data_IF_960948101993
#
_entry.id   IF_960948101993
#
_cell.length_a   1.000
_cell.length_b   1.000
_cell.length_c   1.000
_cell.angle_alpha   90.00
_cell.angle_beta   90.00
_cell.angle_gamma   90.00
#
_symmetry.space_group_name_H-M   'P 1'
#
loop_
_entity.id
_entity.type
_entity.pdbx_description
1 polymer ?
#
# COMPACT_ATOMS: atom_id res chain seq x y z
N UNK A 1 0.57 -15.70 10.10
CA UNK A 1 0.43 -14.59 10.74
C UNK A 1 -0.83 -15.04 11.55
N UNK A 2 -2.11 -15.41 10.88
CA UNK A 2 -3.17 -15.62 11.18
C UNK A 2 -3.37 -16.84 12.22
N UNK A 3 -2.79 -17.75 12.12
CA UNK A 3 -2.65 -19.07 12.67
C UNK A 3 -2.16 -18.83 14.38
N UNK A 4 -1.56 -17.56 14.48
CA UNK A 4 -0.66 -17.32 16.05
C UNK A 4 -1.80 -16.44 17.10
N UNK A 5 -3.22 -15.78 16.44
CA UNK A 5 -4.29 -15.59 16.95
C UNK A 5 -4.91 -16.32 17.51
N UNK A 6 -5.53 -16.28 18.87
CA UNK A 6 -6.30 -17.25 19.00
C UNK A 6 -7.53 -16.56 19.25
N UNK A 7 -7.66 -15.49 19.05
CA UNK A 7 -9.15 -14.68 18.92
C UNK A 7 -8.81 -13.57 17.92
N UNK A 8 -10.00 -12.98 17.27
CA UNK A 8 -10.13 -11.88 16.68
C UNK A 8 -9.99 -12.17 14.95
N UNK A 9 -10.41 -11.18 14.45
CA UNK A 9 -10.49 -11.27 13.03
C UNK A 9 -9.17 -10.31 12.40
N UNK A 10 -8.64 -10.68 11.46
CA UNK A 10 -7.43 -10.50 10.84
C UNK A 10 -7.69 -9.83 10.06
N UNK A 11 -7.73 -8.30 9.48
CA UNK A 11 -8.22 -7.42 8.51
C UNK A 11 -7.02 -7.10 7.85
N UNK A 12 -6.52 -7.69 6.22
CA UNK A 12 -5.29 -6.64 5.65
C UNK A 12 -5.67 -5.44 5.00
N UNK A 13 -4.59 -4.73 5.57
CA UNK A 13 -4.45 -3.22 5.02
C UNK A 13 -3.54 -2.37 4.48
N UNK A 14 -3.77 -2.09 3.56
CA UNK A 14 -2.76 -0.86 2.64
C UNK A 14 -2.61 0.26 2.98
N UNK A 15 -1.81 0.84 3.21
CA UNK A 15 -1.95 2.68 3.00
C UNK A 15 -0.91 3.36 1.84
N UNK A 16 -1.98 4.09 1.56
CA UNK A 16 -1.32 5.28 0.69
C UNK A 16 -0.50 6.59 1.28
N UNK A 17 0.62 6.75 1.54
CA UNK A 17 1.20 7.78 2.07
C UNK A 17 2.67 8.15 1.56
N UNK A 18 2.96 9.70 1.33
CA UNK A 18 4.16 10.30 1.22
C UNK A 18 4.70 10.64 2.36
N UNK A 19 5.64 9.96 3.05
CA UNK A 19 6.14 10.49 4.33
C UNK A 19 7.74 9.90 4.63
N UNK A 20 8.74 10.73 5.36
CA UNK A 20 9.76 10.66 5.60
C UNK A 20 10.15 10.78 6.68
N UNK A 21 11.38 10.03 7.63
CA UNK A 21 12.01 10.26 9.02
C UNK A 21 12.84 11.41 8.83
N UNK A 22 13.10 12.52 9.98
CA UNK A 22 13.83 13.50 9.93
C UNK A 22 14.61 13.23 10.78
N UNK A 23 16.22 13.80 11.27
CA UNK A 23 17.33 12.98 11.46
C UNK A 23 16.74 13.08 13.06
N UNK A 24 15.80 14.29 13.66
CA UNK A 24 14.99 14.48 14.97
C UNK A 24 14.25 13.31 15.30
N UNK A 25 14.34 12.11 14.31
CA UNK A 25 12.91 11.28 14.50
C UNK A 25 11.53 11.92 13.94
N UNK A 26 11.12 12.92 13.48
CA UNK A 26 9.99 13.35 13.49
C UNK A 26 9.74 13.01 12.06
N UNK A 27 8.27 12.72 12.01
CA UNK A 27 7.44 12.20 10.88
C UNK A 27 7.72 13.05 9.80
N UNK A 28 7.46 13.66 9.11
CA UNK A 28 7.17 14.71 7.83
C UNK A 28 6.08 14.20 6.95
N UNK A 29 5.03 14.12 6.59
CA UNK A 29 4.15 13.77 5.48
C UNK A 29 4.31 14.63 4.03
N UNK A 30 4.47 14.44 3.05
CA UNK A 30 4.41 15.06 1.86
C UNK A 30 3.08 15.19 0.87
N UNK A 31 2.32 16.26 0.94
CA UNK A 31 1.03 16.65 0.38
C UNK A 31 0.16 15.91 0.67
N UNK A 32 -1.16 15.82 0.79
CA UNK A 32 -2.08 15.54 1.58
C UNK A 32 -3.08 14.25 1.31
N UNK A 33 -1.98 12.97 0.77
CA UNK A 33 -2.78 11.93 0.22
C UNK A 33 -2.02 11.54 1.61
N UNK A 34 -3.32 10.78 2.28
CA UNK A 34 -2.96 9.47 3.27
C UNK A 34 -4.32 8.77 3.06
N UNK A 35 -4.65 7.73 2.92
CA UNK A 35 -5.50 6.84 2.65
C UNK A 35 -5.17 5.50 2.75
N UNK A 36 -5.92 4.98 3.44
CA UNK A 36 -5.96 3.20 4.20
C UNK A 36 -7.11 2.35 3.07
N UNK A 37 -6.60 1.28 2.55
CA UNK A 37 -7.56 0.37 1.59
C UNK A 37 -7.73 -0.73 3.15
N UNK A 38 -8.91 -1.17 3.40
CA UNK A 38 -8.44 -2.76 4.29
C UNK A 38 -9.84 -3.60 3.71
N UNK A 39 -10.11 -4.71 4.61
CA UNK A 39 -10.66 -5.72 3.98
C UNK A 39 -9.98 -7.14 3.92
N UNK A 40 -10.83 -8.41 3.71
CA UNK A 40 -10.44 -9.57 4.13
C UNK A 40 -10.83 -10.68 2.58
N UNK A 41 -9.57 -10.94 2.63
CA UNK A 41 -10.04 -12.13 1.02
C UNK A 41 -11.24 -13.20 1.09
N UNK A 42 -12.28 -13.20 0.24
CA UNK A 42 -13.46 -14.14 0.74
C UNK A 42 -14.20 -14.07 2.25
N UNK A 43 -14.06 -12.92 2.56
CA UNK A 43 -14.57 -12.90 3.73
C UNK A 43 -16.17 -13.64 4.54
N UNK A 44 -15.92 -13.85 5.53
CA UNK A 44 -17.40 -14.24 5.89
C UNK A 44 -18.11 -13.76 6.22
N UNK A 45 -19.70 -13.73 6.39
CA UNK A 45 -20.45 -12.79 6.85
C UNK A 45 -20.36 -12.04 8.46
N UNK A 46 -19.30 -12.69 9.09
CA UNK A 46 -19.38 -12.32 10.24
C UNK A 46 -17.75 -11.56 10.49
N UNK A 47 -16.81 -11.65 9.40
CA UNK A 47 -15.13 -11.20 9.29
C UNK A 47 -16.17 -10.28 8.15
N UNK A 48 -16.91 -9.62 7.41
CA UNK A 48 -17.83 -8.66 7.02
C UNK A 48 -18.14 -7.52 7.72
N UNK A 49 -18.92 -8.05 9.20
CA UNK A 49 -19.19 -7.20 9.81
C UNK A 49 -18.24 -6.90 10.40
N UNK A 50 -16.99 -7.12 10.66
CA UNK A 50 -16.03 -7.03 11.49
C UNK A 50 -14.91 -6.07 10.68
N UNK A 51 -15.25 -6.00 9.35
CA UNK A 51 -14.42 -5.11 8.61
C UNK A 51 -15.34 -3.67 8.47
N UNK A 52 -16.97 -4.01 8.29
CA UNK A 52 -17.68 -2.93 8.62
C UNK A 52 -17.58 -1.39 9.87
N UNK A 53 -17.61 -2.56 11.25
CA UNK A 53 -17.16 -1.99 12.71
C UNK A 53 -15.47 -1.14 12.54
N UNK A 54 -14.44 -1.71 11.91
CA UNK A 54 -13.11 -1.50 11.68
C UNK A 54 -13.24 -0.17 10.94
N UNK A 55 -14.05 -0.13 9.73
CA UNK A 55 -14.31 0.97 9.11
C UNK A 55 -15.31 2.01 10.01
N UNK A 56 -15.97 2.12 11.02
CA UNK A 56 -16.51 2.77 11.59
C UNK A 56 -15.86 3.21 12.55
N UNK A 57 -15.01 2.32 12.91
CA UNK A 57 -13.94 2.98 13.96
C UNK A 57 -12.93 4.03 13.17
N UNK A 58 -12.30 3.47 12.34
CA UNK A 58 -11.58 4.78 11.53
C UNK A 58 -12.08 6.40 10.75
N UNK A 59 -13.70 5.83 10.66
CA UNK A 59 -14.37 6.95 10.21
C UNK A 59 -14.51 7.74 11.67
N UNK A 60 -14.71 7.39 12.73
CA UNK A 60 -14.75 7.86 14.30
C UNK A 60 -13.46 8.43 14.52
N UNK A 61 -12.31 8.36 14.10
CA UNK A 61 -10.85 9.02 14.25
C UNK A 61 -10.43 9.56 13.25
N UNK A 62 -11.37 9.81 12.24
CA UNK A 62 -11.26 10.88 11.08
C UNK A 62 -9.94 10.46 10.04
N UNK A 63 -9.71 9.08 10.08
CA UNK A 63 -9.05 8.60 9.02
C UNK A 63 -9.79 8.33 7.95
N UNK A 64 -9.26 8.69 6.67
CA UNK A 64 -9.58 8.47 5.18
C UNK A 64 -9.12 6.77 5.24
N UNK A 65 -10.25 6.38 4.75
CA UNK A 65 -9.82 5.01 4.27
C UNK A 65 -11.33 4.49 3.19
N UNK A 66 -11.25 3.40 2.59
CA UNK A 66 -12.13 2.71 1.90
C UNK A 66 -11.92 1.53 2.04
N UNK A 67 -13.27 0.61 2.02
CA UNK A 67 -13.15 -1.27 2.04
C UNK A 67 -13.06 -1.06 0.50
N UNK A 68 -12.20 -2.43 0.23
CA UNK A 68 -11.71 -2.37 -0.85
C UNK A 68 -12.17 -3.88 -1.48
N UNK A 69 -12.87 -3.73 -2.73
CA UNK A 69 -13.76 -4.74 -3.57
C UNK A 69 -13.01 -6.09 -3.48
N UNK A 70 -11.65 -5.74 -3.95
CA UNK A 70 -10.98 -7.41 -3.78
C UNK A 70 -9.31 -6.02 -3.23
N UNK A 71 -9.36 -6.89 -1.63
CA UNK A 71 -8.09 -6.38 -1.36
C UNK A 71 -6.90 -6.95 -1.63
N UNK A 72 -6.79 -8.45 -2.06
CA UNK A 72 -5.98 -9.02 -2.57
C UNK A 72 -5.30 -8.28 -4.19
N UNK A 73 -6.03 -8.28 -4.80
CA UNK A 73 -5.38 -7.09 -5.96
C UNK A 73 -5.36 -5.59 -5.73
N UNK A 74 -6.05 -5.23 -4.89
CA UNK A 74 -5.02 -3.94 -4.59
C UNK A 74 -3.71 -4.06 -3.78
N UNK A 75 -3.60 -5.40 -2.84
CA UNK A 75 -2.53 -5.36 -2.47
C UNK A 75 -0.90 -5.69 -3.35
N UNK A 76 -1.35 -6.68 -4.55
CA UNK A 76 -0.57 -6.75 -5.45
C UNK A 76 0.24 -5.82 -6.51
N UNK A 77 -1.17 -4.83 -6.95
CA UNK A 77 -0.71 -3.67 -7.02
C UNK A 77 -0.38 -2.68 -6.71
N UNK A 78 -0.13 -2.55 -5.19
CA UNK A 78 0.58 -1.66 -4.30
C UNK A 78 2.29 -2.26 -4.47
N UNK A 79 1.89 -3.53 -4.65
CA UNK A 79 3.52 -4.23 -4.14
C UNK A 79 4.47 -4.07 -5.20
N UNK A 80 3.62 -3.94 -6.58
CA UNK A 80 4.10 -4.01 -8.18
C UNK A 80 4.99 -2.36 -7.98
N UNK A 81 4.08 -1.82 -7.76
CA UNK A 81 4.20 0.03 -7.86
C UNK A 81 5.53 -0.03 -6.76
N UNK A 82 5.39 -0.67 -5.69
CA UNK A 82 7.39 -0.48 -4.77
C UNK A 82 7.65 -1.14 -4.78
N UNK A 83 7.82 -2.32 -5.49
CA UNK A 83 9.12 -2.65 -6.10
C UNK A 83 9.88 -2.08 -6.99
N UNK A 84 9.27 -1.55 -8.06
CA UNK A 84 9.54 -1.28 -9.32
C UNK A 84 10.03 0.25 -8.96
N UNK A 85 9.56 0.85 -8.16
CA UNK A 85 10.11 2.17 -7.59
C UNK A 85 11.23 2.20 -6.54
N UNK A 86 11.31 1.22 -5.45
CA UNK A 86 12.57 1.29 -5.11
C UNK A 86 13.63 0.55 -5.35
N UNK A 87 13.67 -0.26 -6.01
CA UNK A 87 14.09 -1.26 -7.26
C UNK A 87 15.26 -0.10 -8.03
N UNK A 88 14.20 1.06 -8.70
CA UNK A 88 14.82 1.42 -9.57
C UNK A 88 15.76 2.96 -8.98
N UNK A 89 15.17 3.42 -8.11
CA UNK A 89 15.37 4.92 -7.23
C UNK A 89 16.36 4.09 -6.37
N UNK A 90 16.80 3.35 -6.01
CA UNK A 90 18.23 2.34 -5.15
C UNK A 90 18.87 2.71 -6.52
N UNK A 91 18.91 1.86 -7.43
CA UNK A 91 19.94 1.23 -8.20
C UNK A 91 20.27 2.65 -8.93
N UNK A 92 19.74 3.77 -9.28
CA UNK A 92 19.98 4.89 -10.00
C UNK A 92 20.49 6.14 -9.02
N UNK A 93 20.18 6.33 -7.88
CA UNK A 93 20.10 7.00 -6.58
C UNK A 93 19.36 8.55 -7.14
N UNK A 94 18.54 7.90 -7.15
CA UNK A 94 17.13 9.13 -8.28
C UNK A 94 16.28 9.20 -7.64
N UNK A 95 15.27 10.42 -7.34
CA UNK A 95 13.91 10.17 -7.48
C UNK A 95 12.96 9.95 -8.31
N UNK A 96 12.00 9.48 -7.82
CA UNK A 96 10.65 9.39 -8.59
C UNK A 96 10.97 10.22 -9.99
N UNK A 97 10.49 11.65 -9.59
CA UNK A 97 10.50 12.31 -10.79
C UNK A 97 11.81 12.08 -11.75
N UNK A 98 12.48 12.26 -11.10
CA UNK A 98 14.05 12.15 -12.06
C UNK A 98 13.81 10.64 -12.66
N UNK A 99 13.35 9.43 -12.52
CA UNK A 99 13.45 8.38 -13.06
C UNK A 99 12.19 8.41 -14.43
N UNK A 100 11.22 9.67 -14.62
CA UNK A 100 10.61 9.79 -15.35
C UNK A 100 11.10 10.76 -16.35
N UNK A 101 11.97 11.16 -16.30
CA UNK A 101 12.19 12.45 -16.95
C UNK A 101 13.15 11.92 -17.70
N UNK A 102 14.05 11.09 -17.54
CA UNK A 102 14.77 10.00 -18.49
C UNK A 102 14.86 8.85 -18.90
N UNK A 103 14.57 8.41 -20.59
CA UNK A 103 13.87 7.96 -21.41
C UNK A 103 14.36 6.54 -20.74
N UNK A 104 15.52 5.84 -20.65
CA UNK A 104 16.16 4.85 -20.10
C UNK A 104 15.62 4.43 -18.86
N UNK A 105 15.76 5.04 -17.96
CA UNK A 105 15.07 4.38 -16.46
C UNK A 105 13.49 4.23 -16.56
N UNK A 106 13.18 5.38 -17.07
CA UNK A 106 12.00 4.80 -17.17
C UNK A 106 11.06 3.80 -17.97
N UNK A 107 11.94 3.39 -19.28
CA UNK A 107 11.75 2.08 -19.82
C UNK A 107 12.25 0.71 -18.60
N UNK A 108 12.99 1.00 -18.03
CA UNK A 108 13.46 -0.18 -16.94
C UNK A 108 12.24 -0.18 -15.99
N UNK A 109 11.87 0.71 -15.39
CA UNK A 109 10.69 0.93 -14.65
C UNK A 109 9.85 0.27 -15.20
N UNK A 110 9.21 0.85 -16.24
CA UNK A 110 8.10 -0.13 -16.69
C UNK A 110 8.35 -1.76 -17.34
N UNK A 111 9.76 -2.02 -17.29
CA UNK A 111 10.05 -3.47 -17.67
C UNK A 111 9.82 -4.22 -16.03
N UNK A 112 10.14 -3.37 -15.03
CA UNK A 112 10.08 -4.58 -13.80
C UNK A 112 8.06 -4.49 -13.26
N UNK A 113 7.99 -3.23 -13.76
CA UNK A 113 6.37 -3.19 -13.87
C UNK A 113 5.76 -4.18 -14.37
N UNK A 114 5.93 -4.39 -15.60
CA UNK A 114 5.60 -5.86 -16.21
C UNK A 114 5.81 -7.06 -15.52
N UNK A 115 7.23 -7.34 -15.49
CA UNK A 115 7.71 -8.53 -14.62
C UNK A 115 6.83 -8.79 -13.69
N UNK A 116 7.00 -7.81 -12.32
CA UNK A 116 5.80 -8.07 -11.68
C UNK A 116 4.62 -8.44 -11.63
N UNK A 117 3.93 -7.97 -12.25
CA UNK A 117 3.08 -8.19 -12.97
C UNK A 117 2.69 -9.88 -13.62
N UNK A 118 3.65 -10.47 -14.02
CA UNK A 118 3.16 -11.61 -14.73
C UNK A 118 3.30 -12.40 -13.90
N UNK A 119 4.33 -12.80 -12.74
CA UNK A 119 4.06 -13.34 -10.93
C UNK A 119 3.13 -12.94 -10.16
N UNK A 120 1.77 -11.92 -10.27
CA UNK A 120 1.00 -11.93 -9.60
C UNK A 120 0.01 -12.74 -10.00
#
# INVERSE_FOLDING_TARGET
MRNLLKKGTVIDSLIYIVAYASPDFSITQIGNLASLRIGIKNASKEQSENVLEASALLSGAHIHHKIADNIIAAIWRKYILNCAYNITTARYNRTIGQLREDSETAAQYETLVRESWLVS
#
